data_IF_696157835063
#
_entry.id   IF_696157835063
#
_cell.length_a   1.000
_cell.length_b   1.000
_cell.length_c   1.000
_cell.angle_alpha   90.00
_cell.angle_beta   90.00
_cell.angle_gamma   90.00
#
_symmetry.space_group_name_H-M   'P 1'
#
loop_
_entity.id
_entity.type
_entity.pdbx_description
1 polymer ?
#
# COMPACT_ATOMS: atom_id res chain seq x y z
N UNK A 1 -19.20 2.67 28.11
CA UNK A 1 -19.15 2.60 26.37
C UNK A 1 -18.13 2.82 25.72
N UNK A 2 -17.31 2.24 25.43
CA UNK A 2 -16.25 2.50 23.89
C UNK A 2 -16.46 2.44 22.93
N UNK A 3 -16.77 3.35 22.72
CA UNK A 3 -16.81 3.56 20.75
C UNK A 3 -15.63 3.46 19.87
N UNK A 4 -15.32 2.15 19.94
CA UNK A 4 -13.85 2.03 18.45
C UNK A 4 -14.60 3.53 17.72
N UNK A 5 -13.21 3.90 17.39
CA UNK A 5 -13.10 4.80 16.46
C UNK A 5 -12.73 4.18 15.52
N UNK A 6 -13.22 4.31 14.27
CA UNK A 6 -12.33 3.21 13.34
C UNK A 6 -11.47 4.17 12.48
N UNK A 7 -10.31 3.70 12.39
CA UNK A 7 -8.91 4.47 11.97
C UNK A 7 -9.52 5.43 10.81
N UNK A 8 -9.25 6.53 10.89
CA UNK A 8 -9.81 8.17 10.10
C UNK A 8 -8.44 8.27 9.18
N UNK A 9 -8.74 8.10 8.10
CA UNK A 9 -7.29 8.37 7.46
C UNK A 9 -7.34 10.05 6.73
N UNK A 10 -6.90 10.91 7.11
CA UNK A 10 -6.54 12.29 7.02
C UNK A 10 -5.89 13.00 5.66
N UNK A 11 -6.53 13.89 4.82
CA UNK A 11 -6.23 14.17 3.45
C UNK A 11 -5.33 15.65 3.96
N UNK A 12 -4.00 15.40 3.46
CA UNK A 12 -2.98 16.71 3.49
C UNK A 12 -3.20 17.11 1.89
N UNK A 13 -3.68 18.69 1.35
CA UNK A 13 -4.25 19.06 0.20
C UNK A 13 -2.99 19.87 0.10
N UNK A 14 -1.28 19.07 -0.44
CA UNK A 14 -0.79 20.29 -1.81
C UNK A 14 -0.67 18.83 -2.06
N UNK A 15 0.07 18.83 -3.91
CA UNK A 15 0.62 18.04 -4.60
C UNK A 15 2.14 17.73 -3.91
N UNK A 16 2.76 17.30 -2.42
CA UNK A 16 4.02 17.13 -2.34
C UNK A 16 4.45 15.32 -3.14
N UNK A 17 4.96 15.42 -3.97
CA UNK A 17 5.37 13.78 -4.33
C UNK A 17 6.60 13.40 -3.89
N UNK A 18 6.71 12.89 -2.95
CA UNK A 18 8.17 12.29 -2.04
C UNK A 18 8.27 10.51 -2.57
N UNK A 19 9.58 10.14 -2.52
CA UNK A 19 9.53 9.31 -2.34
C UNK A 19 9.25 8.47 -0.90
N UNK A 20 9.13 7.07 -0.52
CA UNK A 20 8.84 6.16 0.29
C UNK A 20 9.64 6.96 1.43
N UNK A 21 10.90 6.84 1.34
CA UNK A 21 11.51 7.39 3.03
C UNK A 21 11.28 8.75 3.00
N UNK A 22 10.87 9.71 2.35
CA UNK A 22 10.58 11.20 2.87
C UNK A 22 9.14 10.43 3.24
N UNK A 23 8.36 9.97 2.74
CA UNK A 23 6.97 9.99 3.16
C UNK A 23 7.04 9.64 4.39
N UNK A 24 7.18 8.77 5.29
CA UNK A 24 7.40 7.64 6.45
C UNK A 24 8.28 8.42 7.42
N UNK A 25 9.08 9.73 6.94
CA UNK A 25 9.48 10.70 7.87
C UNK A 25 8.83 12.10 7.85
N UNK A 26 7.89 12.05 7.21
CA UNK A 26 6.77 13.12 7.47
C UNK A 26 5.74 12.92 7.97
N UNK A 27 5.19 12.06 7.87
CA UNK A 27 3.94 10.90 8.75
C UNK A 27 4.54 10.48 10.38
N UNK A 28 5.82 10.08 10.50
CA UNK A 28 6.16 10.10 12.23
C UNK A 28 6.68 11.48 12.69
N UNK A 29 6.68 12.32 11.80
CA UNK A 29 7.12 13.75 12.48
C UNK A 29 5.63 14.13 12.95
N UNK A 30 4.49 13.62 11.86
CA UNK A 30 3.10 14.09 12.13
C UNK A 30 2.24 13.70 13.05
N UNK A 31 3.04 12.52 13.52
CA UNK A 31 2.41 11.64 14.53
C UNK A 31 1.70 11.05 14.19
N UNK A 32 1.88 10.65 12.85
CA UNK A 32 0.49 9.48 12.24
C UNK A 32 1.40 8.25 11.39
N UNK A 33 0.69 6.94 11.12
CA UNK A 33 1.08 5.91 10.22
C UNK A 33 1.10 6.43 8.73
N UNK A 34 2.20 6.06 7.86
CA UNK A 34 2.00 6.24 6.73
C UNK A 34 0.59 4.97 5.95
N UNK A 35 0.08 5.09 5.28
CA UNK A 35 -1.33 4.00 4.68
C UNK A 35 0.22 2.90 3.97
N UNK A 36 -0.60 1.89 4.29
CA UNK A 36 -0.09 0.14 3.70
C UNK A 36 -0.94 -0.39 2.90
N UNK A 37 -0.63 -1.56 1.95
CA UNK A 37 -1.07 -1.56 1.10
C UNK A 37 -2.34 -2.65 1.75
N UNK A 38 -2.14 -2.79 3.12
CA UNK A 38 -3.66 -3.52 3.52
C UNK A 38 -3.97 -2.58 4.31
N UNK A 39 -3.75 -1.19 4.60
CA UNK A 39 -4.90 -0.26 4.76
C UNK A 39 -6.00 -0.09 3.04
N UNK A 40 -5.37 0.16 2.37
CA UNK A 40 -5.71 0.35 1.13
C UNK A 40 -6.81 -0.95 1.08
N UNK A 41 -6.32 -2.11 1.04
CA UNK A 41 -7.53 -2.99 1.17
C UNK A 41 -8.88 -3.03 2.17
N UNK A 42 -8.46 -2.87 3.17
CA UNK A 42 -9.48 -2.68 4.48
C UNK A 42 -10.36 -1.49 4.10
N UNK A 43 -10.22 -0.35 3.44
CA UNK A 43 -10.52 0.62 3.45
C UNK A 43 -11.69 0.23 2.14
N UNK A 44 -11.35 -0.66 1.16
CA UNK A 44 -12.33 -1.04 0.03
C UNK A 44 -13.04 -2.22 0.83
N UNK A 45 -12.58 -2.82 1.69
CA UNK A 45 -13.36 -3.95 2.79
C UNK A 45 -14.24 -3.59 3.29
N UNK A 46 -14.23 -2.21 4.18
CA UNK A 46 -15.36 -1.72 5.17
C UNK A 46 -16.16 -0.70 4.10
N UNK A 47 -15.99 -0.72 3.39
CA UNK A 47 -16.86 -0.01 1.98
C UNK A 47 -17.33 1.44 2.55
N UNK A 48 -16.46 2.30 2.77
CA UNK A 48 -16.71 3.72 3.66
C UNK A 48 -16.48 4.45 2.36
N UNK A 49 -17.97 4.49 1.32
CA UNK A 49 -17.56 5.67 0.10
C UNK A 49 -17.24 6.66 0.33
N UNK A 50 -17.02 7.55 1.41
CA UNK A 50 -16.13 8.88 1.33
C UNK A 50 -14.80 8.56 1.17
N UNK A 51 -14.02 7.94 2.08
CA UNK A 51 -12.95 7.25 2.16
C UNK A 51 -12.85 6.64 0.34
N UNK A 52 -13.15 6.25 0.21
CA UNK A 52 -13.06 4.97 -1.01
C UNK A 52 -13.16 5.81 -2.20
N UNK A 53 -13.96 7.10 -2.51
CA UNK A 53 -13.94 8.35 -3.18
C UNK A 53 -12.77 8.73 -3.41
N UNK A 54 -12.33 9.16 -2.07
CA UNK A 54 -11.22 10.30 -1.83
C UNK A 54 -10.01 9.90 -2.27
N UNK A 55 -9.92 7.98 -2.17
CA UNK A 55 -8.43 7.38 -2.40
C UNK A 55 -8.57 7.32 -4.23
N UNK A 56 -9.85 6.89 -4.61
CA UNK A 56 -9.83 6.98 -6.09
C UNK A 56 -9.15 7.70 -6.42
N UNK A 57 -9.37 8.98 -6.20
CA UNK A 57 -9.04 10.20 -7.00
C UNK A 57 -7.09 10.37 -6.84
N UNK A 58 -6.65 9.96 -5.58
CA UNK A 58 -5.37 10.31 -5.72
C UNK A 58 -4.34 9.29 -6.30
N UNK A 59 -5.59 7.64 -6.43
CA UNK A 59 -4.86 7.13 -7.44
C UNK A 59 -5.16 7.10 -8.55
N UNK A 60 -5.88 8.01 -9.03
CA UNK A 60 -5.42 8.62 -10.46
C UNK A 60 -4.49 9.33 -10.78
N UNK A 61 -4.19 9.93 -10.11
CA UNK A 61 -3.40 11.12 -10.42
C UNK A 61 -1.89 10.76 -9.91
N UNK A 62 -1.28 10.60 -9.36
CA UNK A 62 0.22 10.27 -9.35
C UNK A 62 0.14 8.84 -8.75
N UNK A 63 -0.60 8.11 -8.25
CA UNK A 63 -0.78 6.68 -7.36
C UNK A 63 -0.10 7.23 -5.86
N UNK A 64 -0.45 6.34 -5.46
CA UNK A 64 -0.49 6.16 -3.49
C UNK A 64 0.73 5.39 -3.62
N UNK A 65 1.60 5.87 -2.93
CA UNK A 65 3.20 5.28 -2.16
C UNK A 65 2.57 4.73 -1.00
N UNK A 66 3.03 3.54 -1.04
CA UNK A 66 2.48 2.55 0.64
C UNK A 66 3.49 2.94 1.51
N UNK A 67 3.51 2.61 2.66
CA UNK A 67 4.59 1.99 3.71
C UNK A 67 5.20 0.58 3.44
N UNK A 68 4.61 -0.08 2.60
CA UNK A 68 4.64 -1.24 2.28
C UNK A 68 5.67 -1.61 1.17
N UNK A 69 6.76 -2.43 1.88
CA UNK A 69 8.20 -2.86 0.58
C UNK A 69 8.24 -4.36 0.26
N UNK A 70 8.51 -4.41 -0.94
CA UNK A 70 9.08 -5.86 -0.87
C UNK A 70 10.95 -5.73 -1.38
N UNK A 71 11.02 -7.08 -0.11
CA UNK A 71 12.59 -6.90 -0.59
C UNK A 71 13.04 -8.49 -1.08
N UNK A 72 13.29 -7.96 -2.13
CA UNK A 72 13.19 -9.70 -2.92
C UNK A 72 14.73 -10.40 -2.65
N UNK A 73 15.29 -11.34 -2.84
CA UNK A 73 16.25 -12.35 -2.91
C UNK A 73 16.35 -11.95 -4.35
N UNK A 74 17.99 -11.94 -3.85
CA UNK A 74 18.93 -11.58 -5.28
C UNK A 74 18.78 -12.99 -6.02
N UNK A 75 18.87 -14.19 -5.71
CA UNK A 75 18.94 -15.42 -6.20
C UNK A 75 18.20 -16.38 -6.58
N UNK A 76 16.90 -16.46 -5.60
CA UNK A 76 15.54 -16.91 -6.07
C UNK A 76 13.99 -15.91 -6.08
N UNK A 77 13.08 -16.87 -6.22
CA UNK A 77 12.10 -15.94 -6.24
C UNK A 77 11.46 -15.40 -4.88
N UNK A 78 12.21 -15.92 -3.91
CA UNK A 78 11.82 -15.78 -2.40
C UNK A 78 12.02 -14.31 -2.25
N UNK A 79 10.96 -13.45 -1.80
CA UNK A 79 10.73 -12.28 -0.99
C UNK A 79 10.53 -12.31 0.37
N UNK A 80 10.60 -10.74 0.94
CA UNK A 80 9.77 -10.58 2.34
C UNK A 80 9.22 -9.45 1.98
N UNK A 81 7.82 -8.96 2.27
CA UNK A 81 7.15 -8.31 2.42
C UNK A 81 7.07 -7.65 3.45
N UNK A 82 7.33 -6.70 3.41
CA UNK A 82 6.92 -5.57 5.01
C UNK A 82 6.22 -4.46 4.99
N UNK A 83 5.07 -4.50 5.97
CA UNK A 83 4.18 -3.51 6.02
C UNK A 83 4.68 -2.67 6.81
N UNK A 84 4.50 -0.94 7.17
CA UNK A 84 4.38 0.04 7.69
C UNK A 84 6.05 0.21 7.72
N UNK A 85 6.64 0.06 6.78
CA UNK A 85 8.58 0.14 7.22
C UNK A 85 8.67 1.78 7.56
N UNK A 86 9.83 1.93 8.63
CA UNK A 86 10.17 3.03 9.43
C UNK A 86 9.06 3.16 10.15
N UNK A 87 7.95 3.14 10.54
CA UNK A 87 7.00 3.69 11.28
C UNK A 87 7.14 3.39 12.71
N UNK A 88 6.61 4.91 13.37
CA UNK A 88 6.82 4.82 14.69
C UNK A 88 5.45 4.74 15.49
N UNK A 89 4.40 4.79 14.65
CA UNK A 89 3.16 4.49 15.29
C UNK A 89 2.46 3.37 15.05
N UNK A 90 2.46 2.28 13.71
CA UNK A 90 2.08 1.39 13.06
C UNK A 90 3.46 -0.05 13.56
N UNK A 91 2.30 -0.98 14.18
CA UNK A 91 3.28 -2.05 14.04
C UNK A 91 3.81 -2.99 12.67
N UNK A 92 5.11 -3.11 12.97
CA UNK A 92 5.81 -3.65 11.22
C UNK A 92 5.48 -5.11 11.34
N UNK A 93 4.70 -5.63 10.37
CA UNK A 93 4.42 -6.81 9.71
C UNK A 93 5.32 -7.48 8.48
N UNK A 94 5.74 -8.64 8.61
CA UNK A 94 6.69 -9.71 7.37
C UNK A 94 5.71 -10.47 7.15
N UNK A 95 5.64 -10.96 5.79
CA UNK A 95 5.56 -12.21 4.88
C UNK A 95 6.58 -12.71 4.54
N UNK A 96 7.24 -13.86 4.34
CA UNK A 96 7.81 -14.70 3.21
C UNK A 96 6.90 -15.01 2.61
N UNK A 97 7.59 -14.90 1.36
CA UNK A 97 6.60 -15.61 0.42
C UNK A 97 7.74 -15.88 -1.36
N UNK A 98 7.09 -16.75 -1.97
CA UNK A 98 7.74 -16.95 -3.41
C UNK A 98 6.71 -15.57 -4.68
N UNK A 99 7.54 -14.37 -4.95
CA UNK A 99 6.73 -13.43 -5.72
C UNK A 99 7.36 -13.83 -7.05
N UNK A 100 6.61 -14.28 -8.19
CA UNK A 100 6.43 -14.62 -9.41
C UNK A 100 7.11 -13.52 -9.96
N UNK A 101 7.47 -13.13 -11.35
CA UNK A 101 8.05 -12.54 -12.35
C UNK A 101 6.12 -11.83 -12.91
N UNK A 102 5.95 -10.57 -12.64
CA UNK A 102 4.93 -10.01 -13.49
C UNK A 102 4.81 -8.23 -14.25
N UNK A 103 4.04 -8.67 -15.43
CA UNK A 103 4.18 -8.00 -16.49
C UNK A 103 3.19 -7.07 -16.74
N UNK A 104 2.10 -7.05 -15.91
CA UNK A 104 0.69 -6.72 -16.17
C UNK A 104 -0.59 -8.10 -15.48
N UNK A 105 -0.68 -8.42 -16.87
CA UNK A 105 -1.57 -9.44 -16.22
C UNK A 105 -1.03 -10.95 -15.96
N UNK A 106 -1.88 -11.79 -15.40
CA UNK A 106 -1.17 -12.95 -14.14
C UNK A 106 -1.80 -14.01 -14.36
N UNK A 107 -1.65 -15.17 -14.25
CA UNK A 107 -2.19 -16.00 -13.95
C UNK A 107 -2.58 -16.64 -12.32
N UNK A 108 -4.32 -16.58 -12.44
CA UNK A 108 -4.96 -17.22 -10.81
C UNK A 108 -4.12 -18.30 -10.49
N UNK A 109 -2.94 -18.76 -9.61
CA UNK A 109 -2.51 -19.60 -9.34
C UNK A 109 -2.15 -19.55 -7.97
N UNK A 110 -1.84 -20.66 -7.12
CA UNK A 110 -1.80 -20.63 -5.51
C UNK A 110 -0.40 -19.44 -5.76
N UNK A 111 0.73 -19.78 -6.67
CA UNK A 111 1.58 -18.70 -6.00
C UNK A 111 1.06 -16.89 -5.82
N UNK A 112 0.43 -16.77 -6.88
CA UNK A 112 -0.16 -15.38 -7.49
C UNK A 112 -1.14 -15.10 -5.71
N UNK A 113 -1.84 -15.96 -5.68
CA UNK A 113 -2.81 -16.14 -4.35
C UNK A 113 -1.89 -15.87 -3.07
N UNK A 114 -1.26 -16.82 -2.66
CA UNK A 114 -0.23 -16.47 -1.55
C UNK A 114 0.62 -15.27 -1.74
N UNK A 115 0.85 -14.60 -2.73
CA UNK A 115 1.57 -13.23 -2.75
C UNK A 115 0.20 -12.36 -2.77
N UNK A 116 -0.53 -12.29 -2.97
CA UNK A 116 -1.87 -10.95 -3.03
C UNK A 116 -1.85 -11.43 -1.35
N UNK A 117 -2.71 -12.32 -1.12
CA UNK A 117 -2.76 -12.82 0.39
C UNK A 117 -1.37 -11.83 1.00
N UNK A 118 -0.37 -12.04 1.07
CA UNK A 118 0.38 -11.83 2.13
C UNK A 118 0.68 -9.87 1.83
N UNK A 119 0.70 -9.39 0.51
CA UNK A 119 0.93 -8.12 0.43
C UNK A 119 -0.41 -7.22 1.13
N UNK A 120 -1.34 -7.73 0.60
CA UNK A 120 -2.97 -7.12 1.44
C UNK A 120 -3.04 -7.42 2.98
N UNK A 121 -2.33 -8.45 3.80
CA UNK A 121 -2.60 -8.65 5.01
C UNK A 121 -4.17 -9.37 5.00
N UNK A 122 -4.77 -10.21 4.02
CA UNK A 122 -5.67 -11.08 3.88
C UNK A 122 -5.25 -12.38 3.79
N UNK A 123 -6.55 -13.91 4.13
CA UNK A 123 -6.38 -14.82 3.88
C UNK A 123 -7.73 -14.89 3.09
N UNK A 124 -8.30 -13.97 2.10
CA UNK A 124 -8.84 -14.08 1.06
C UNK A 124 -8.59 -14.75 -0.46
N UNK A 125 -9.22 -15.46 -0.64
CA UNK A 125 -9.16 -15.58 -2.30
C UNK A 125 -8.56 -14.81 -3.28
N UNK A 126 -7.98 -15.27 -4.51
CA UNK A 126 -7.69 -14.21 -5.40
C UNK A 126 -9.13 -13.49 -5.95
N UNK A 127 -10.06 -14.18 -6.16
CA UNK A 127 -11.45 -14.04 -6.73
C UNK A 127 -12.07 -12.69 -5.58
N UNK A 128 -11.96 -13.45 -4.15
CA UNK A 128 -12.24 -12.23 -3.05
C UNK A 128 -11.25 -11.01 -3.27
N UNK A 129 -10.15 -11.08 -2.74
CA UNK A 129 -9.08 -9.83 -2.83
C UNK A 129 -9.44 -9.20 -4.51
N UNK A 130 -9.92 -9.60 -5.39
CA UNK A 130 -9.97 -8.82 -7.02
C UNK A 130 -11.47 -8.04 -6.87
N UNK A 131 -12.35 -8.66 -5.90
CA UNK A 131 -13.72 -8.44 -6.21
C UNK A 131 -13.77 -6.95 -4.78
N UNK A 132 -12.80 -6.62 -3.64
CA UNK A 132 -12.50 -6.00 -3.05
C UNK A 132 -12.08 -5.01 -4.09
N UNK A 133 -10.81 -5.16 -4.09
CA UNK A 133 -10.12 -3.87 -5.12
C UNK A 133 -10.80 -3.05 -5.98
N UNK A 134 -12.03 -4.07 -6.52
CA UNK A 134 -12.82 -3.04 -7.53
C UNK A 134 -14.29 -2.30 -7.18
N UNK A 135 -14.16 -1.91 -5.64
CA UNK A 135 -14.46 -0.83 -5.01
C UNK A 135 -13.91 0.71 -5.33
N UNK A 136 -12.78 0.18 -5.77
CA UNK A 136 -12.08 1.27 -6.21
C UNK A 136 -12.61 1.81 -8.02
N UNK A 137 -12.13 0.97 -8.72
CA UNK A 137 -12.44 0.77 -9.95
C UNK A 137 -13.41 0.02 -10.81
N UNK A 138 -13.80 0.65 -12.24
CA UNK A 138 -14.84 -0.23 -13.08
C UNK A 138 -14.32 -1.78 -13.00
N UNK A 139 -13.19 -2.04 -13.59
CA UNK A 139 -12.36 -2.79 -14.03
C UNK A 139 -12.64 -3.92 -12.85
N UNK A 140 -12.06 -5.24 -13.43
CA UNK A 140 -12.25 -6.57 -12.31
C UNK A 140 -11.04 -6.64 -12.62
N UNK A 141 -9.88 -6.10 -13.28
CA UNK A 141 -8.81 -6.48 -13.91
C UNK A 141 -7.50 -5.76 -12.84
N UNK A 142 -7.13 -6.87 -12.40
CA UNK A 142 -5.50 -6.33 -11.24
C UNK A 142 -4.68 -6.32 -12.55
N UNK A 143 -3.72 -5.55 -11.89
CA UNK A 143 -2.44 -5.43 -13.19
C UNK A 143 -1.62 -5.82 -11.66
N UNK A 144 -0.19 -6.79 -11.57
CA UNK A 144 0.61 -6.78 -10.73
C UNK A 144 2.16 -6.74 -11.68
N UNK A 145 2.80 -5.61 -11.12
CA UNK A 145 4.14 -5.63 -11.59
C UNK A 145 5.58 -6.07 -10.44
N UNK A 146 6.31 -7.15 -11.15
CA UNK A 146 7.11 -7.23 -10.01
C UNK A 146 7.76 -7.91 -10.87
N UNK A 147 10.12 -7.06 -10.37
CA UNK A 147 10.85 -7.05 -11.42
C UNK A 147 11.38 -8.26 -11.73
N UNK A 148 11.93 -8.65 -12.91
CA UNK A 148 12.80 -9.75 -12.78
C UNK A 148 14.01 -10.14 -11.91
N UNK A 149 14.21 -11.03 -12.30
CA UNK A 149 15.65 -11.35 -11.62
C UNK A 149 16.82 -10.62 -12.11
N UNK A 150 16.98 -10.17 -12.67
CA UNK A 150 18.26 -9.30 -13.19
C UNK A 150 17.95 -7.82 -12.53
N UNK A 151 16.78 -7.51 -12.33
CA UNK A 151 16.58 -5.68 -11.64
C UNK A 151 16.49 -6.24 -10.14
N UNK A 152 15.79 -7.03 -9.57
CA UNK A 152 16.18 -7.99 -8.11
C UNK A 152 17.58 -7.88 -7.70
N UNK A 153 18.81 -8.20 -8.61
CA UNK A 153 19.65 -8.69 -8.00
C UNK A 153 20.47 -7.35 -7.66
N UNK A 154 20.30 -6.46 -8.36
CA UNK A 154 20.86 -5.34 -8.95
C UNK A 154 20.27 -4.46 -7.73
N UNK A 155 18.75 -4.63 -7.44
CA UNK A 155 18.00 -3.34 -6.61
C UNK A 155 17.21 -3.89 -6.12
N UNK A 156 17.39 -4.78 -4.63
CA UNK A 156 16.21 -6.14 -4.15
C UNK A 156 14.97 -5.19 -3.48
N UNK A 157 15.20 -3.67 -2.99
CA UNK A 157 14.43 -3.20 -1.99
C UNK A 157 13.68 -2.46 -3.04
N UNK A 158 12.30 -2.91 -3.14
CA UNK A 158 11.37 -2.20 -4.04
C UNK A 158 9.46 -1.51 -3.09
N UNK A 159 9.61 -0.43 -3.19
CA UNK A 159 8.15 0.04 -2.65
C UNK A 159 6.96 -0.75 -3.71
N UNK A 160 6.05 -0.28 -2.28
CA UNK A 160 4.64 -0.80 -3.20
C UNK A 160 3.99 0.09 -3.34
N UNK A 161 3.48 0.44 -4.51
CA UNK A 161 2.86 1.83 -5.03
C UNK A 161 1.25 1.29 -5.94
N UNK A 162 0.56 2.14 -5.30
CA UNK A 162 -0.97 1.30 -6.10
C UNK A 162 -1.58 2.68 -6.94
N UNK A 163 -1.92 2.30 -7.76
CA UNK A 163 -2.67 3.76 -8.82
C UNK A 163 -3.69 3.25 -10.37
N UNK A 164 -4.28 3.48 -10.95
CA UNK A 164 -4.85 3.13 -11.51
C UNK A 164 -3.92 4.20 -13.47
N UNK A 165 -3.88 2.92 -13.59
CA UNK A 165 -3.04 3.22 -15.68
C UNK A 165 -4.55 4.24 -16.05
N UNK A 166 -4.12 4.46 -17.06
CA UNK A 166 -4.75 5.49 -18.47
C UNK A 166 -6.22 5.10 -18.77
N UNK A 167 -6.69 3.56 -18.40
CA UNK A 167 -7.28 2.55 -18.68
C UNK A 167 -8.48 2.35 -17.79
N UNK A 168 -8.36 3.08 -16.40
CA UNK A 168 -8.62 3.01 -15.08
C UNK A 168 -8.98 1.13 -14.50
N UNK A 169 -7.37 0.89 -15.10
CA UNK A 169 -7.09 -0.39 -14.25
C UNK A 169 -6.22 -0.28 -13.55
N UNK A 170 -6.57 -1.40 -12.16
CA UNK A 170 -6.42 -1.34 -10.91
C UNK A 170 -4.61 -1.64 -10.87
N UNK A 171 -3.72 -0.90 -10.76
CA UNK A 171 -2.37 -1.43 -10.64
C UNK A 171 -1.60 -1.31 -9.70
N UNK A 172 -0.89 -2.52 -9.26
CA UNK A 172 -0.16 -2.73 -8.13
C UNK A 172 1.41 -3.07 -8.11
N UNK A 173 2.50 -2.03 -8.50
CA UNK A 173 3.63 -1.95 -8.61
C UNK A 173 4.39 -2.50 -7.33
N UNK A 174 5.25 -3.63 -7.39
CA UNK A 174 6.48 -3.87 -6.54
C UNK A 174 7.77 -3.66 -7.30
N UNK A 175 8.16 -3.28 -8.16
CA UNK A 175 9.06 -2.45 -8.71
C UNK A 175 9.21 -0.97 -9.13
N UNK A 176 8.70 -0.20 -8.38
CA UNK A 176 9.19 1.10 -8.00
C UNK A 176 10.38 0.68 -6.85
N UNK A 177 11.07 2.57 -6.94
CA UNK A 177 12.38 2.36 -6.19
C UNK A 177 11.72 3.50 -4.88
N UNK A 178 12.23 2.80 -3.86
CA UNK A 178 11.81 3.00 -2.56
C UNK A 178 12.18 4.67 -2.16
N UNK A 179 14.08 4.86 -2.78
CA UNK A 179 13.88 6.24 -3.13
C UNK A 179 14.48 7.14 -4.43
N UNK A 180 13.55 6.43 -5.15
CA UNK A 180 13.71 7.31 -6.53
C UNK A 180 12.45 7.59 -7.36
N UNK A 181 11.57 6.17 -7.08
CA UNK A 181 9.98 6.35 -7.44
C UNK A 181 9.44 7.47 -6.30
N UNK A 182 8.86 8.46 -7.04
CA UNK A 182 8.19 9.40 -6.20
C UNK A 182 6.72 8.94 -6.32
N UNK A 183 5.56 9.68 -5.31
CA UNK A 183 4.00 9.15 -5.67
C UNK A 183 3.21 9.93 -4.30
N UNK A 184 1.98 9.81 -4.28
CA UNK A 184 0.93 10.82 -3.20
C UNK A 184 1.04 9.45 -1.82
N UNK A 185 0.79 9.93 -0.79
CA UNK A 185 0.55 9.24 0.05
C UNK A 185 -0.17 10.01 1.14
N UNK A 186 -0.59 9.44 2.41
CA UNK A 186 -1.39 9.28 3.50
C UNK A 186 -1.10 8.97 4.73
N UNK A 187 -1.52 9.58 5.52
CA UNK A 187 -1.38 9.36 6.96
C UNK A 187 -2.80 8.63 6.90
N UNK A 188 -2.41 7.69 8.45
CA UNK A 188 -3.68 6.39 8.98
C UNK A 188 -3.78 7.14 10.61
N UNK A 189 -4.56 7.21 11.07
CA UNK A 189 -4.69 7.11 12.50
C UNK A 189 -4.44 6.23 12.79
N UNK A 190 -4.06 5.61 13.83
CA UNK A 190 -3.63 4.16 14.36
C UNK A 190 -4.21 4.61 15.64
N UNK A 191 -5.59 3.63 15.98
CA UNK A 191 -5.49 3.60 17.73
C UNK A 191 -4.61 2.90 18.75
N UNK A 192 -3.38 3.79 18.79
CA UNK A 192 -2.16 3.48 19.57
C UNK A 192 -2.55 4.49 20.73
N UNK A 193 -1.87 4.29 21.91
CA UNK A 193 -1.43 4.91 23.29
C UNK A 193 -1.13 6.07 22.93
N UNK A 194 0.17 5.81 21.70
CA UNK A 194 0.83 7.09 21.29
C UNK A 194 0.22 8.38 20.48
N UNK A 195 -0.55 8.21 20.01
CA UNK A 195 -1.36 8.88 19.46
C UNK A 195 -2.05 10.08 20.65
N UNK A 196 -0.94 10.53 21.36
CA UNK A 196 -1.62 11.87 21.91
C UNK A 196 -1.65 12.97 20.86
N UNK A 197 -3.35 13.40 20.90
CA UNK A 197 -3.69 14.04 20.24
C UNK A 197 -3.33 15.60 20.72
N UNK A 198 -2.15 16.47 20.14
CA UNK A 198 -2.02 17.69 20.24
C UNK A 198 -3.47 18.28 19.95
N UNK A 199 -4.10 18.59 20.84
CA UNK A 199 -5.43 19.54 20.58
C UNK A 199 -4.93 20.44 19.79
N UNK A 200 -4.98 21.47 18.81
CA UNK A 200 -4.39 22.54 18.22
C UNK A 200 -5.90 23.68 19.06
N UNK A 201 -5.13 24.24 19.83
CA UNK A 201 -5.78 25.36 20.75
C UNK A 201 -6.45 26.32 19.45
N UNK A 202 -7.82 26.17 19.49
CA UNK A 202 -8.17 27.34 18.52
C UNK A 202 -8.36 28.48 19.17
N UNK A 203 -7.38 29.47 18.45
CA UNK A 203 -7.95 30.97 18.54
C UNK A 203 -8.60 30.44 17.47
#
# INVERSE_FOLDING_TARGET
>A
MQINKESECKIIKKPMIMTQEKWVNHFNNEGEGMVSAPNIYQTAKTGNKALIESLKQDLKKEGIMTSSQIRYNKKTLFAEIIHNVGSKFAKIKKYKVEIPVFDGDFEENTKTEKYLQALFDTKGSIDKILKTLKKFGKDKKLRLWTPDQSYRKKRPIRSVVLCFDGFDRFYVGGDGWFDDSEGLSRGVIIDSAKQTKKRRKSK
#
